data_IF_672292870187
#
_entry.id   IF_672292870187
#
_cell.length_a   1.000
_cell.length_b   1.000
_cell.length_c   1.000
_cell.angle_alpha   90.00
_cell.angle_beta   90.00
_cell.angle_gamma   90.00
#
_symmetry.space_group_name_H-M   'P 1'
#
loop_
_entity.id
_entity.type
_entity.pdbx_description
1 polymer ?
#
# COMPACT_ATOMS: atom_id res chain seq x y z
N UNK A 1 3.06 15.36 19.28
CA UNK A 1 3.06 15.99 18.15
C UNK A 1 3.20 14.33 17.28
N UNK A 2 2.07 14.14 16.55
CA UNK A 2 2.12 13.15 15.72
C UNK A 2 1.85 12.83 14.04
N UNK A 3 1.63 13.89 13.78
CA UNK A 3 1.33 14.71 12.43
C UNK A 3 2.81 14.45 11.28
N UNK A 4 3.61 14.76 11.93
CA UNK A 4 5.40 14.71 11.32
C UNK A 4 5.14 13.40 10.75
N UNK A 5 4.54 11.79 11.74
CA UNK A 5 5.16 10.81 11.16
C UNK A 5 3.89 10.01 10.09
N UNK A 6 3.26 10.84 9.99
CA UNK A 6 2.09 10.32 8.63
C UNK A 6 2.39 11.25 7.60
N UNK A 7 3.12 12.61 7.46
CA UNK A 7 3.34 13.27 6.53
C UNK A 7 4.99 13.10 5.99
N UNK A 8 5.24 12.25 6.72
CA UNK A 8 7.02 11.79 6.14
C UNK A 8 7.28 11.64 4.84
N UNK A 9 7.58 12.60 3.85
CA UNK A 9 7.76 12.32 2.64
C UNK A 9 8.72 10.80 2.68
N UNK A 10 9.91 10.54 3.17
CA UNK A 10 10.52 9.65 2.94
C UNK A 10 10.05 8.71 3.44
N UNK A 11 9.08 8.51 4.59
CA UNK A 11 8.31 7.30 4.44
C UNK A 11 7.33 7.00 3.65
N UNK A 12 6.99 7.81 2.73
CA UNK A 12 6.09 7.35 1.57
C UNK A 12 6.93 6.92 1.02
N UNK A 13 8.24 7.41 0.29
CA UNK A 13 8.81 6.66 -0.69
C UNK A 13 9.44 5.54 -0.39
N UNK A 14 9.26 5.64 0.76
CA UNK A 14 9.72 3.67 1.61
C UNK A 14 8.61 3.00 1.12
N UNK A 15 7.65 3.60 1.52
CA UNK A 15 6.40 2.72 0.66
C UNK A 15 5.90 2.29 -0.56
N UNK A 16 6.31 3.20 -1.48
CA UNK A 16 6.27 3.59 -2.18
C UNK A 16 7.25 2.43 -3.06
N UNK A 17 8.35 2.27 -2.65
CA UNK A 17 9.90 1.19 -2.95
C UNK A 17 9.63 -0.31 -2.68
N UNK A 18 8.57 -0.02 -1.45
CA UNK A 18 8.54 -1.40 -0.91
C UNK A 18 7.21 -1.95 -1.71
N UNK A 19 6.33 -1.29 -1.75
CA UNK A 19 4.95 -1.96 -2.56
C UNK A 19 5.34 -2.83 -3.33
N UNK A 20 6.16 -2.62 -4.73
CA UNK A 20 6.08 -3.81 -5.69
C UNK A 20 7.08 -4.57 -5.47
N UNK A 21 8.48 -4.37 -4.07
CA UNK A 21 8.86 -5.56 -4.13
C UNK A 21 8.45 -6.65 -3.01
N UNK A 22 7.24 -6.21 -2.04
CA UNK A 22 5.92 -6.87 -1.07
C UNK A 22 5.25 -7.96 -2.21
N UNK A 23 4.68 -7.19 -2.97
CA UNK A 23 3.91 -7.87 -4.36
C UNK A 23 4.22 -8.67 -4.53
N UNK A 24 5.66 -8.27 -5.49
CA UNK A 24 6.56 -9.65 -5.93
C UNK A 24 7.38 -10.93 -4.97
N UNK A 25 7.10 -10.33 -4.08
CA UNK A 25 7.50 -11.64 -2.92
C UNK A 25 7.02 -12.88 -3.15
N UNK A 26 8.03 -13.82 -3.14
CA UNK A 26 6.95 -15.17 -3.16
C UNK A 26 6.51 -15.65 -1.66
N UNK A 27 7.10 -15.15 -0.77
CA UNK A 27 6.83 -15.54 0.68
C UNK A 27 5.92 -14.86 0.95
N UNK A 28 4.83 -13.79 0.70
CA UNK A 28 3.25 -13.38 0.78
C UNK A 28 2.75 -13.99 -0.20
N UNK A 29 1.39 -15.20 0.55
CA UNK A 29 0.29 -15.67 -0.02
C UNK A 29 -0.72 -14.91 -1.21
N UNK A 30 -1.12 -15.31 -2.12
CA UNK A 30 -2.29 -14.90 -3.11
C UNK A 30 -3.14 -14.34 -2.44
N UNK A 31 -3.31 -14.74 -1.58
CA UNK A 31 -4.84 -14.63 -0.85
C UNK A 31 -4.25 -12.87 0.20
N UNK A 32 -3.37 -12.26 0.29
CA UNK A 32 -2.79 -10.96 1.23
C UNK A 32 -2.34 -10.24 0.03
N UNK A 33 -2.32 -10.49 -1.37
CA UNK A 33 -2.10 -9.57 -2.46
C UNK A 33 -3.58 -9.32 -3.00
N UNK A 34 -3.83 -9.96 -2.76
CA UNK A 34 -5.78 -9.96 -3.67
C UNK A 34 -6.28 -9.03 -2.22
N UNK A 35 -5.74 -9.22 -1.04
CA UNK A 35 -6.65 -8.32 0.08
C UNK A 35 -6.28 -6.76 -0.49
N UNK A 36 -4.96 -6.87 -1.26
CA UNK A 36 -4.47 -5.35 -1.66
C UNK A 36 -5.36 -5.15 -3.06
N UNK A 37 -4.93 -5.97 -3.77
CA UNK A 37 -5.34 -6.49 -5.02
C UNK A 37 -6.98 -5.68 -6.30
N UNK A 38 -7.67 -6.43 -4.53
CA UNK A 38 -9.10 -6.74 -4.78
C UNK A 38 -10.19 -4.95 -4.59
N UNK A 39 -9.60 -4.09 -3.49
CA UNK A 39 -9.83 -3.17 -3.30
C UNK A 39 -9.37 -2.07 -4.35
N UNK A 40 -8.08 -2.23 -5.11
CA UNK A 40 -7.84 -1.51 -6.16
C UNK A 40 -8.36 -1.74 -7.38
N UNK A 41 -8.57 -2.77 -7.81
CA UNK A 41 -9.64 -3.58 -8.56
C UNK A 41 -10.60 -2.81 -8.89
N UNK A 42 -11.74 -3.02 -7.42
CA UNK A 42 -13.14 -2.68 -7.64
C UNK A 42 -12.97 -0.93 -7.60
N UNK A 43 -12.08 -0.31 -7.12
CA UNK A 43 -11.65 0.98 -7.38
C UNK A 43 -11.29 1.06 -8.44
N UNK A 44 -10.79 0.82 -9.21
CA UNK A 44 -10.53 0.81 -11.16
C UNK A 44 -11.69 0.32 -11.77
N UNK A 45 -12.78 0.11 -11.23
CA UNK A 45 -14.19 -0.39 -11.85
C UNK A 45 -15.26 0.57 -11.22
N UNK A 46 -15.10 1.15 -10.21
CA UNK A 46 -16.10 2.27 -9.54
C UNK A 46 -16.26 3.69 -10.82
N UNK A 47 -14.73 4.14 -11.14
CA UNK A 47 -14.89 5.22 -11.80
C UNK A 47 -15.19 5.58 -13.16
N UNK A 48 -15.86 4.05 -13.80
CA UNK A 48 -16.80 3.53 -15.14
C UNK A 48 -18.22 4.05 -14.60
N UNK A 49 -18.42 4.31 -13.19
CA UNK A 49 -19.81 4.27 -12.88
C UNK A 49 -20.13 5.49 -12.52
N UNK A 50 -19.28 6.57 -11.93
CA UNK A 50 -19.55 7.68 -11.62
C UNK A 50 -18.41 9.17 -12.28
N UNK A 51 -18.89 9.42 -13.40
CA UNK A 51 -18.54 10.91 -13.95
C UNK A 51 -18.36 12.10 -12.27
N UNK A 52 -17.51 12.80 -12.83
CA UNK A 52 -16.84 14.08 -11.79
C UNK A 52 -16.24 13.81 -10.55
N UNK A 53 -15.50 13.07 -9.92
CA UNK A 53 -14.78 12.88 -8.82
C UNK A 53 -13.39 13.40 -8.77
N UNK A 54 -13.36 14.32 -8.21
CA UNK A 54 -11.60 14.86 -8.61
C UNK A 54 -11.04 14.67 -7.76
N UNK A 55 -11.30 13.82 -6.04
CA UNK A 55 -10.42 13.91 -5.29
C UNK A 55 -10.28 12.55 -5.20
N UNK A 56 -10.55 11.37 -5.09
CA UNK A 56 -10.72 10.00 -3.78
C UNK A 56 -9.55 8.66 -4.65
N UNK A 57 -9.06 8.64 -5.58
CA UNK A 57 -8.20 7.61 -5.85
C UNK A 57 -6.44 8.11 -5.34
N UNK A 58 -5.78 8.98 -5.30
CA UNK A 58 -4.50 9.48 -4.70
C UNK A 58 -4.65 8.97 -3.23
N UNK A 59 -5.99 9.52 -2.12
CA UNK A 59 -6.14 9.34 -0.88
C UNK A 59 -6.23 8.12 -0.55
N UNK A 60 -7.04 7.28 -1.19
CA UNK A 60 -7.37 6.01 -0.87
C UNK A 60 -6.20 5.45 -1.17
N UNK A 61 -5.56 5.34 -2.47
CA UNK A 61 -4.16 4.50 -2.83
C UNK A 61 -3.41 5.01 -1.61
N UNK A 62 -2.98 5.87 -0.99
CA UNK A 62 -2.54 6.34 -0.19
C UNK A 62 -2.37 5.53 1.40
N UNK A 63 -3.14 5.80 1.47
CA UNK A 63 -4.06 4.99 2.89
C UNK A 63 -3.89 3.21 2.71
N UNK A 64 -4.55 2.70 1.80
CA UNK A 64 -4.08 1.66 1.27
C UNK A 64 -2.88 1.10 0.89
N UNK A 65 -1.99 1.48 0.62
CA UNK A 65 -0.58 1.28 0.72
C UNK A 65 0.14 1.49 1.82
N UNK A 66 -0.12 2.58 2.92
CA UNK A 66 0.51 2.78 4.34
C UNK A 66 0.12 1.64 4.99
N UNK A 67 -1.22 1.16 4.52
CA UNK A 67 -2.61 0.13 5.55
C UNK A 67 -1.73 -1.12 5.20
N UNK A 68 -1.17 -1.59 3.91
CA UNK A 68 -1.09 -2.69 2.96
C UNK A 68 0.41 -3.19 3.76
N UNK A 69 1.45 -2.25 3.76
CA UNK A 69 3.15 -2.12 4.03
C UNK A 69 3.27 -2.19 5.33
N UNK A 70 2.22 -1.52 6.34
CA UNK A 70 2.26 -1.45 7.70
C UNK A 70 2.08 -3.09 8.40
N UNK A 71 0.68 -3.55 7.43
CA UNK A 71 0.16 -5.25 7.61
C UNK A 71 1.19 -6.04 7.09
N UNK A 72 2.03 -6.20 6.02
CA UNK A 72 3.34 -6.92 5.76
C UNK A 72 4.16 -6.90 6.39
N UNK A 73 4.72 -5.52 7.10
CA UNK A 73 5.90 -5.99 7.88
C UNK A 73 5.51 -6.24 9.35
N UNK A 74 4.51 -5.84 9.67
CA UNK A 74 3.78 -6.64 11.01
C UNK A 74 3.78 -8.38 10.95
N UNK A 75 3.12 -8.71 9.98
CA UNK A 75 2.84 -10.03 9.73
C UNK A 75 4.14 -10.96 9.25
N UNK A 76 4.97 -10.18 8.47
CA UNK A 76 6.43 -10.91 7.93
C UNK A 76 7.59 -9.69 7.80
N UNK A 77 7.83 -10.17 9.24
CA UNK A 77 9.43 -9.58 9.61
C UNK A 77 10.39 -9.99 9.27
N UNK A 78 10.66 -11.08 8.71
CA UNK A 78 12.14 -11.74 7.88
C UNK A 78 11.92 -10.97 6.61
N UNK A 79 10.90 -10.64 6.16
CA UNK A 79 11.26 -9.88 4.97
C UNK A 79 11.96 -8.46 5.28
N UNK A 80 11.94 -7.28 6.63
CA UNK A 80 12.60 -6.18 7.04
C UNK A 80 13.96 -6.53 7.04
N UNK A 81 14.27 -8.02 7.79
CA UNK A 81 15.79 -7.72 8.02
C UNK A 81 16.50 -8.15 7.06
N UNK A 82 16.44 -8.72 5.74
CA UNK A 82 17.31 -8.40 4.64
C UNK A 82 17.10 -6.98 3.64
N UNK A 83 16.95 -5.90 3.88
CA UNK A 83 16.56 -4.61 4.01
C UNK A 83 17.42 -3.67 4.27
N UNK A 84 18.68 -3.10 3.70
CA UNK A 84 19.18 -2.29 4.15
C UNK A 84 18.62 -0.61 4.21
N UNK A 85 18.84 0.01 5.28
CA UNK A 85 18.29 1.62 5.21
C UNK A 85 18.33 2.65 4.73
#
# INVERSE_FOLDING_TARGET
MKWRRLLSFKRWTQVFKRLPRLLRAPQIPLGEKLLFIIPALLYWVLPDVMPFMPIDDIGVTLILMNWFVSRAERKYPVLQEGMPS
#
